data_IF_892719757664
#
_entry.id   IF_892719757664
#
_cell.length_a   1.000
_cell.length_b   1.000
_cell.length_c   1.000
_cell.angle_alpha   90.00
_cell.angle_beta   90.00
_cell.angle_gamma   90.00
#
_symmetry.space_group_name_H-M   'P 1'
#
loop_
_entity.id
_entity.type
_entity.pdbx_description
1 polymer ?
#
# COMPACT_ATOMS: atom_id res chain seq x y z
N UNK A 1 75.40 28.35 -21.74
CA UNK A 1 73.76 28.32 -20.75
C UNK A 1 73.12 27.58 -21.65
N UNK A 2 72.41 26.06 -21.42
CA UNK A 2 71.84 25.22 -22.55
C UNK A 2 69.90 25.86 -22.05
N UNK A 3 69.07 26.40 -22.43
CA UNK A 3 67.96 26.81 -22.37
C UNK A 3 66.79 25.80 -22.80
N UNK A 4 66.23 25.04 -22.12
CA UNK A 4 65.19 24.14 -21.75
C UNK A 4 63.78 24.77 -22.41
N UNK A 5 63.43 24.55 -23.39
CA UNK A 5 62.02 25.07 -24.14
C UNK A 5 61.11 24.03 -23.17
N UNK A 6 60.00 24.14 -21.93
CA UNK A 6 59.57 23.58 -21.74
C UNK A 6 57.72 23.76 -22.44
N UNK A 7 57.95 22.42 -23.09
CA UNK A 7 56.36 22.63 -23.48
C UNK A 7 54.99 22.33 -22.31
N UNK A 8 54.26 23.17 -21.97
CA UNK A 8 53.51 22.78 -20.99
C UNK A 8 52.27 22.01 -21.91
N UNK A 9 51.92 20.60 -21.51
CA UNK A 9 50.78 20.24 -22.33
C UNK A 9 49.68 20.45 -21.25
N UNK A 10 48.07 20.90 -21.95
CA UNK A 10 47.04 21.23 -21.39
C UNK A 10 46.20 20.20 -21.13
N UNK A 11 46.46 19.81 -20.13
CA UNK A 11 45.20 18.74 -20.05
C UNK A 11 43.76 19.37 -19.65
N UNK A 12 43.13 19.39 -20.80
CA UNK A 12 41.12 19.06 -20.87
C UNK A 12 41.48 17.86 -20.23
N UNK A 13 40.40 18.21 -19.26
CA UNK A 13 39.85 17.40 -17.98
C UNK A 13 38.17 17.30 -18.94
N UNK A 14 37.98 15.93 -19.74
CA UNK A 14 36.48 15.90 -20.44
C UNK A 14 35.81 15.55 -19.58
N UNK A 15 35.08 15.97 -18.86
CA UNK A 15 33.58 15.84 -18.05
C UNK A 15 33.10 13.84 -18.28
N UNK A 16 33.28 13.38 -17.34
CA UNK A 16 32.72 11.67 -17.40
C UNK A 16 31.47 11.58 -17.48
N UNK A 17 31.21 11.69 -18.49
CA UNK A 17 29.76 11.26 -18.72
C UNK A 17 29.46 10.13 -17.93
N UNK A 18 28.20 9.89 -16.69
CA UNK A 18 27.79 8.91 -15.96
C UNK A 18 27.74 7.57 -17.00
N UNK A 19 28.09 6.09 -16.81
CA UNK A 19 27.93 5.27 -17.58
C UNK A 19 26.19 4.65 -17.26
N UNK A 20 25.74 4.04 -17.99
CA UNK A 20 24.15 3.14 -18.05
C UNK A 20 23.98 2.97 -16.74
N UNK A 21 25.12 1.84 -15.67
CA UNK A 21 25.08 1.84 -14.31
C UNK A 21 25.40 2.62 -13.58
N UNK A 22 26.04 3.66 -13.44
CA UNK A 22 25.34 4.95 -12.72
C UNK A 22 24.30 5.90 -12.78
N UNK A 23 23.91 5.62 -13.93
CA UNK A 23 22.80 6.32 -14.74
C UNK A 23 21.29 5.46 -13.71
N UNK A 24 21.26 4.27 -14.41
CA UNK A 24 20.56 3.28 -13.67
C UNK A 24 20.16 3.47 -11.53
N UNK A 25 21.92 3.39 -11.03
CA UNK A 25 21.75 3.50 -10.00
C UNK A 25 21.43 5.03 -9.32
N UNK A 26 21.37 5.97 -10.36
CA UNK A 26 20.59 7.72 -9.38
C UNK A 26 19.32 7.19 -9.88
N UNK A 27 18.91 6.49 -10.86
CA UNK A 27 17.41 6.19 -11.48
C UNK A 27 16.55 5.89 -9.65
N UNK A 28 17.06 4.30 -9.51
CA UNK A 28 16.86 4.02 -8.52
C UNK A 28 16.92 4.78 -7.24
N UNK A 29 17.42 5.28 -6.79
CA UNK A 29 17.65 6.42 -5.83
C UNK A 29 16.80 7.69 -5.83
N UNK A 30 16.91 8.05 -6.99
CA UNK A 30 16.02 9.00 -7.40
C UNK A 30 14.17 8.62 -6.88
N UNK A 31 13.84 7.65 -7.59
CA UNK A 31 12.54 6.96 -7.32
C UNK A 31 12.19 6.30 -6.19
N UNK A 32 13.31 5.58 -5.42
CA UNK A 32 13.02 5.30 -3.94
C UNK A 32 12.76 6.68 -2.97
N UNK A 33 13.49 8.00 -2.80
CA UNK A 33 13.17 9.15 -2.76
C UNK A 33 11.66 9.75 -3.14
N UNK A 34 11.69 9.59 -4.31
CA UNK A 34 10.26 9.72 -4.39
C UNK A 34 9.03 8.75 -3.96
N UNK A 35 9.12 7.64 -3.91
CA UNK A 35 8.11 6.64 -3.32
C UNK A 35 7.96 7.17 -1.83
N UNK A 36 9.63 7.44 -1.27
CA UNK A 36 8.99 7.76 -0.02
C UNK A 36 8.66 8.55 0.50
N UNK A 37 8.59 9.44 -0.11
CA UNK A 37 8.10 11.22 0.03
C UNK A 37 6.69 10.71 -0.47
N UNK A 38 5.89 10.11 -1.55
CA UNK A 38 4.78 9.42 -1.84
C UNK A 38 4.02 8.98 -0.53
N UNK A 39 4.87 8.23 0.12
CA UNK A 39 4.31 7.10 0.94
C UNK A 39 4.41 7.59 2.47
N UNK A 40 4.93 8.53 3.50
CA UNK A 40 5.11 8.83 4.63
C UNK A 40 5.14 7.58 5.38
N UNK A 41 4.49 6.89 5.93
CA UNK A 41 3.84 5.70 6.68
C UNK A 41 5.43 4.89 6.25
N UNK A 42 5.45 4.80 5.17
CA UNK A 42 6.46 3.39 4.61
C UNK A 42 7.83 3.95 4.72
N UNK A 43 7.75 5.32 4.56
CA UNK A 43 8.98 5.61 4.77
C UNK A 43 9.98 5.62 5.77
N UNK A 44 8.91 5.89 7.29
CA UNK A 44 8.55 5.30 8.87
C UNK A 44 9.62 4.17 9.12
N UNK A 45 8.66 3.32 8.12
CA UNK A 45 8.61 1.86 8.56
C UNK A 45 10.10 1.03 7.61
N UNK A 46 10.28 1.92 6.91
CA UNK A 46 12.25 1.86 6.19
C UNK A 46 12.64 2.30 7.30
N UNK A 47 12.92 3.65 8.14
CA UNK A 47 14.13 4.17 8.94
C UNK A 47 13.89 5.71 8.11
N UNK A 48 13.53 5.99 7.48
CA UNK A 48 13.35 7.80 6.88
C UNK A 48 12.53 8.45 7.40
N UNK A 49 12.96 8.92 8.66
CA UNK A 49 12.29 9.68 9.79
C UNK A 49 11.94 11.21 8.77
N UNK A 50 12.19 11.53 7.78
CA UNK A 50 12.09 12.73 6.90
C UNK A 50 10.37 13.54 7.25
N UNK A 51 9.18 11.93 6.96
CA UNK A 51 8.02 12.33 6.34
C UNK A 51 7.51 12.32 7.88
N UNK A 52 8.41 11.72 9.13
CA UNK A 52 7.63 11.31 9.83
C UNK A 52 6.06 11.86 10.75
N UNK A 53 5.97 13.56 10.32
CA UNK A 53 5.13 14.18 10.50
C UNK A 53 4.20 14.25 9.51
N UNK A 54 3.85 13.46 8.20
CA UNK A 54 3.10 13.48 7.37
C UNK A 54 1.93 12.27 7.17
N UNK A 55 0.89 12.88 7.02
CA UNK A 55 0.26 11.71 6.70
C UNK A 55 -0.19 11.33 5.13
N UNK A 56 -0.54 10.46 4.45
CA UNK A 56 -0.12 10.41 2.58
C UNK A 56 -1.80 10.40 2.12
N UNK A 57 -1.80 11.22 1.10
CA UNK A 57 -3.11 12.06 0.45
C UNK A 57 -3.68 10.67 0.18
N UNK A 58 -4.89 10.40 -0.42
CA UNK A 58 -5.79 9.85 -0.88
C UNK A 58 -6.59 9.92 -1.83
N UNK A 59 -6.83 11.13 -2.32
CA UNK A 59 -7.64 11.84 -3.63
C UNK A 59 -6.79 11.31 -4.47
N UNK A 60 -7.56 11.82 -5.79
CA UNK A 60 -7.41 11.07 -7.34
C UNK A 60 -6.09 12.06 -7.47
N UNK A 61 -6.46 13.50 -7.17
CA UNK A 61 -5.51 14.58 -7.39
C UNK A 61 -3.99 14.13 -7.46
N UNK A 62 -3.90 13.15 -6.10
CA UNK A 62 -2.43 12.94 -5.86
C UNK A 62 -1.98 11.43 -6.15
N UNK A 63 -3.23 10.59 -6.58
CA UNK A 63 -2.96 9.37 -7.55
C UNK A 63 -2.44 9.73 -8.79
N UNK A 64 -2.82 10.98 -9.81
CA UNK A 64 -2.68 11.78 -10.87
C UNK A 64 -1.57 12.17 -10.88
N UNK A 65 -1.10 12.44 -9.80
CA UNK A 65 0.35 13.32 -10.21
C UNK A 65 1.63 12.30 -9.50
N UNK A 66 1.07 11.32 -8.77
CA UNK A 66 2.15 10.73 -8.59
C UNK A 66 2.36 9.30 -9.73
N UNK A 67 1.52 9.13 -11.00
CA UNK A 67 1.44 8.66 -12.18
C UNK A 67 2.24 9.58 -13.09
N UNK A 68 2.06 10.66 -12.60
CA UNK A 68 3.00 11.51 -14.10
C UNK A 68 3.91 11.62 -13.46
N UNK A 69 4.45 11.61 -12.28
CA UNK A 69 5.94 11.60 -11.46
C UNK A 69 6.78 10.08 -12.53
N UNK A 70 5.61 8.52 -12.24
CA UNK A 70 5.83 7.48 -12.37
C UNK A 70 6.41 7.21 -14.25
N UNK A 71 5.57 8.22 -14.60
CA UNK A 71 5.68 8.43 -15.97
C UNK A 71 7.28 9.07 -16.21
N UNK A 72 7.68 9.90 -15.70
CA UNK A 72 9.04 10.71 -15.58
C UNK A 72 10.12 9.59 -15.78
N UNK A 73 9.95 8.91 -14.28
CA UNK A 73 10.87 7.66 -14.25
C UNK A 73 10.83 6.65 -15.30
N UNK A 74 9.56 6.39 -15.95
CA UNK A 74 9.51 5.31 -16.80
C UNK A 74 10.12 6.01 -18.25
N UNK A 75 10.42 7.02 -18.57
CA UNK A 75 11.04 7.90 -19.20
C UNK A 75 12.38 7.60 -19.13
N UNK A 76 13.06 7.80 -18.46
CA UNK A 76 14.11 7.99 -17.70
C UNK A 76 14.47 6.68 -17.66
N UNK A 77 14.12 5.62 -17.57
CA UNK A 77 14.32 3.83 -17.16
C UNK A 77 14.71 3.88 -19.04
N UNK A 78 13.69 3.77 -19.91
CA UNK A 78 13.66 3.73 -21.03
C UNK A 78 14.78 4.10 -21.81
N UNK A 79 15.47 5.18 -21.28
CA UNK A 79 16.52 5.94 -22.29
C UNK A 79 17.97 4.90 -21.38
N UNK A 80 17.90 3.96 -20.86
CA UNK A 80 19.21 3.22 -19.97
C UNK A 80 19.22 1.76 -20.98
N UNK A 81 19.90 1.62 -21.50
CA UNK A 81 20.29 -0.02 -22.58
C UNK A 81 20.29 -0.61 -20.95
N UNK A 82 19.16 -1.67 -21.12
CA UNK A 82 19.46 -2.65 -20.29
C UNK A 82 20.55 -3.99 -20.39
N UNK A 83 20.83 -3.76 -21.63
CA UNK A 83 21.55 -4.79 -22.20
C UNK A 83 23.30 -4.55 -21.50
N UNK A 84 23.74 -3.22 -21.21
CA UNK A 84 24.52 -3.04 -20.73
C UNK A 84 24.71 -3.26 -19.33
N UNK A 85 23.76 -3.13 -18.90
CA UNK A 85 23.50 -3.63 -16.93
C UNK A 85 24.01 -5.00 -16.78
N UNK A 86 24.75 -5.22 -15.52
CA UNK A 86 24.24 -6.80 -14.89
C UNK A 86 23.67 -7.60 -14.77
N UNK A 87 23.86 -9.38 -15.14
CA UNK A 87 22.32 -10.21 -14.83
C UNK A 87 21.45 -9.26 -13.90
N UNK A 88 21.46 -9.17 -12.35
CA UNK A 88 20.89 -8.34 -11.70
C UNK A 88 20.52 -7.07 -11.59
N UNK A 89 21.35 -6.27 -12.54
CA UNK A 89 20.74 -4.91 -13.06
C UNK A 89 19.71 -4.97 -13.95
N UNK A 90 19.55 -5.83 -14.85
CA UNK A 90 18.71 -6.52 -15.84
C UNK A 90 17.32 -6.95 -15.08
N UNK A 91 17.68 -7.69 -13.97
CA UNK A 91 16.45 -8.26 -13.54
C UNK A 91 15.47 -7.00 -12.56
N UNK A 92 16.45 -6.15 -11.91
CA UNK A 92 16.05 -4.44 -11.28
C UNK A 92 15.28 -4.04 -12.16
N UNK A 93 15.93 -3.29 -13.32
CA UNK A 93 15.61 -3.07 -14.60
C UNK A 93 14.06 -3.47 -15.03
N UNK A 94 14.02 -5.06 -15.24
CA UNK A 94 12.68 -5.46 -15.70
C UNK A 94 11.68 -5.14 -14.14
N UNK A 95 11.92 -5.24 -13.34
CA UNK A 95 10.72 -5.21 -11.95
C UNK A 95 10.59 -3.57 -12.23
N UNK A 96 11.07 -3.00 -12.06
CA UNK A 96 10.99 -1.35 -11.93
C UNK A 96 10.47 -1.02 -13.39
N UNK A 97 10.21 -1.47 -13.65
CA UNK A 97 10.12 -1.02 -15.24
C UNK A 97 8.34 -1.42 -15.41
N UNK A 98 8.12 -2.93 -15.09
CA UNK A 98 6.86 -3.63 -14.94
C UNK A 98 6.04 -2.82 -13.50
N UNK A 99 6.46 -2.39 -12.28
CA UNK A 99 5.91 -1.67 -11.38
C UNK A 99 5.79 -0.21 -12.04
N UNK A 100 6.17 0.73 -12.85
CA UNK A 100 6.19 1.65 -13.45
C UNK A 100 5.06 1.76 -14.48
N UNK A 101 5.12 0.62 -15.50
CA UNK A 101 4.04 0.66 -16.03
C UNK A 101 2.53 -0.13 -15.43
N UNK A 102 2.86 -0.82 -14.56
CA UNK A 102 1.31 -1.39 -13.65
C UNK A 102 0.76 -0.20 -13.54
N UNK A 103 1.89 0.57 -12.37
CA UNK A 103 1.44 1.88 -11.54
C UNK A 103 0.40 2.87 -12.61
N UNK A 104 0.90 3.25 -13.71
CA UNK A 104 0.12 3.72 -15.00
C UNK A 104 -0.74 3.49 -15.57
N UNK A 105 -0.96 1.77 -15.76
CA UNK A 105 -2.04 1.15 -15.95
C UNK A 105 -3.39 1.05 -15.15
N UNK A 106 -2.76 0.94 -13.97
CA UNK A 106 -3.71 0.84 -12.50
C UNK A 106 -4.32 2.30 -12.64
N UNK A 107 -3.92 3.28 -12.44
CA UNK A 107 -4.42 4.34 -12.78
C UNK A 107 -5.38 5.19 -13.64
N UNK A 108 -5.61 4.40 -14.87
CA UNK A 108 -6.76 4.21 -15.44
C UNK A 108 -8.17 3.85 -15.25
N UNK A 109 -7.96 2.46 -14.17
CA UNK A 109 -9.14 2.01 -13.92
C UNK A 109 -9.52 2.65 -12.19
N UNK A 110 -11.34 2.98 -12.57
CA UNK A 110 -11.48 3.53 -11.94
C UNK A 110 -12.10 2.66 -9.92
N UNK A 111 -11.50 1.27 -10.46
CA UNK A 111 -11.41 0.47 -8.77
C UNK A 111 -10.15 1.42 -8.23
N UNK A 112 -9.41 2.28 -8.66
CA UNK A 112 -8.69 2.74 -7.51
C UNK A 112 -9.16 3.95 -6.63
N UNK A 113 -10.01 4.06 -6.71
CA UNK A 113 -10.87 5.07 -5.75
C UNK A 113 -11.67 3.53 -4.42
N UNK A 114 -11.50 2.41 -4.80
CA UNK A 114 -12.06 1.49 -3.63
C UNK A 114 -11.48 1.43 -2.54
N UNK A 115 -11.04 2.22 -1.49
CA UNK A 115 -10.24 2.42 -0.13
C UNK A 115 -10.59 1.78 1.01
N UNK A 116 -11.90 0.43 0.47
CA UNK A 116 -12.65 0.04 1.85
C UNK A 116 -12.83 -1.57 1.14
N UNK A 117 -12.22 -3.25 2.06
CA UNK A 117 -13.17 -3.91 2.07
C UNK A 117 -13.20 -4.57 3.42
N UNK A 118 -13.75 -5.56 3.66
CA UNK A 118 -13.79 -6.21 5.18
C UNK A 118 -12.29 -7.19 5.49
N UNK A 119 -11.80 -7.45 4.19
CA UNK A 119 -10.05 -7.54 4.60
C UNK A 119 -9.20 -6.24 4.61
N UNK A 120 -9.41 -5.13 4.56
CA UNK A 120 -8.47 -4.18 4.72
C UNK A 120 -9.44 -2.89 3.95
N UNK A 121 -9.57 -1.90 5.24
CA UNK A 121 -9.74 -0.22 4.86
C UNK A 121 -8.74 0.54 4.91
N UNK A 122 -8.89 1.56 4.70
CA UNK A 122 -8.48 2.58 5.05
C UNK A 122 -8.51 3.41 6.53
N UNK A 123 -9.95 3.30 7.44
CA UNK A 123 -10.35 3.40 8.33
C UNK A 123 -9.81 2.95 9.40
N UNK A 124 -9.45 1.70 8.89
CA UNK A 124 -9.23 0.31 10.25
C UNK A 124 -7.07 0.33 10.42
N UNK A 125 -6.59 0.74 8.71
CA UNK A 125 -5.25 1.03 8.52
C UNK A 125 -4.80 2.34 9.63
N UNK A 126 -5.22 3.71 9.24
CA UNK A 126 -5.13 4.64 9.95
C UNK A 126 -4.99 4.39 11.17
N UNK A 127 -6.28 3.99 11.94
CA UNK A 127 -6.10 3.08 13.23
C UNK A 127 -5.14 2.25 13.99
N UNK A 128 -4.38 1.70 13.17
CA UNK A 128 -3.03 0.53 13.51
C UNK A 128 -2.11 1.15 12.95
N UNK A 129 -1.92 3.03 12.58
CA UNK A 129 -0.61 3.52 12.47
C UNK A 129 0.29 3.69 13.42
N UNK A 130 -0.14 3.22 14.58
CA UNK A 130 1.11 3.81 15.85
C UNK A 130 1.50 2.20 16.08
N UNK A 131 1.13 1.20 15.39
CA UNK A 131 1.88 0.03 15.01
C UNK A 131 3.37 -0.41 14.40
N UNK A 132 3.21 0.74 13.52
CA UNK A 132 4.46 0.83 12.19
C UNK A 132 5.24 1.79 12.19
N UNK A 133 5.66 2.57 14.03
CA UNK A 133 6.97 3.35 14.08
C UNK A 133 7.17 3.31 15.45
N UNK A 134 8.42 4.06 15.70
CA UNK A 134 9.21 4.08 16.86
C UNK A 134 8.58 4.57 17.60
N UNK A 135 8.98 4.46 19.07
CA UNK A 135 8.06 5.60 20.27
C UNK A 135 9.09 5.26 21.59
N UNK A 136 10.50 6.07 20.85
CA UNK A 136 11.43 5.93 21.98
C UNK A 136 11.60 7.10 22.55
N UNK A 137 11.80 8.77 21.93
CA UNK A 137 12.08 9.97 22.42
C UNK A 137 10.94 10.29 22.59
N UNK A 138 10.81 11.70 22.75
CA UNK A 138 10.03 12.89 22.98
C UNK A 138 9.79 12.89 21.20
N UNK A 139 10.57 13.00 19.93
CA UNK A 139 10.42 13.43 18.83
C UNK A 139 9.50 12.44 18.04
N UNK A 140 9.46 11.47 18.61
CA UNK A 140 8.97 10.31 18.21
C UNK A 140 7.33 10.38 18.19
N UNK A 141 6.63 10.87 19.39
CA UNK A 141 5.44 11.46 19.91
C UNK A 141 5.18 12.37 19.68
N UNK A 142 5.67 13.51 19.44
CA UNK A 142 5.34 14.60 18.37
C UNK A 142 4.99 14.38 17.74
N UNK A 143 6.28 13.96 16.35
CA UNK A 143 5.79 13.35 15.39
C UNK A 143 4.64 12.55 15.03
N UNK A 144 4.70 11.52 15.87
CA UNK A 144 2.82 10.97 15.71
C UNK A 144 1.80 11.76 16.06
N UNK A 145 1.63 12.59 17.11
CA UNK A 145 0.52 13.40 17.18
C UNK A 145 0.71 14.30 16.04
N UNK A 146 1.42 14.93 15.44
CA UNK A 146 1.05 15.76 14.32
C UNK A 146 0.99 14.61 13.11
N UNK A 147 1.18 13.44 12.48
CA UNK A 147 0.94 12.67 11.65
C UNK A 147 -0.62 12.28 12.31
N UNK A 148 -1.17 12.22 12.98
CA UNK A 148 -2.18 11.60 13.57
C UNK A 148 -3.52 13.09 13.42
N UNK A 149 -3.32 14.04 13.29
CA UNK A 149 -3.74 15.49 13.25
C UNK A 149 -4.36 15.28 11.91
N UNK A 150 -3.85 14.66 11.16
CA UNK A 150 -3.99 14.72 9.55
C UNK A 150 -5.20 13.98 9.25
N UNK A 151 -5.39 13.02 10.53
CA UNK A 151 -6.91 11.82 10.16
C UNK A 151 -8.18 12.34 9.92
N UNK A 152 -8.39 13.72 10.45
CA UNK A 152 -9.98 14.16 10.46
C UNK A 152 -10.11 14.41 8.88
N UNK A 153 -8.79 15.29 8.38
CA UNK A 153 -9.21 15.45 6.63
C UNK A 153 -8.79 14.39 5.94
N UNK A 154 -8.14 13.52 6.00
CA UNK A 154 -8.08 12.13 5.40
C UNK A 154 -9.34 11.08 5.68
N UNK A 155 -9.87 11.29 6.58
CA UNK A 155 -11.30 10.57 6.86
C UNK A 155 -12.71 11.24 6.21
N UNK A 156 -12.71 12.52 5.85
CA UNK A 156 -13.16 13.45 4.72
C UNK A 156 -12.90 12.87 3.44
N UNK A 157 -11.53 12.83 3.08
CA UNK A 157 -11.24 12.33 2.06
C UNK A 157 -11.74 11.03 1.57
N UNK A 158 -11.43 10.11 2.31
CA UNK A 158 -12.28 8.53 2.34
C UNK A 158 -13.79 8.72 2.13
N UNK A 159 -14.65 9.40 3.18
CA UNK A 159 -15.84 9.70 2.73
C UNK A 159 -15.99 10.30 1.37
N UNK A 160 -15.48 10.99 0.72
CA UNK A 160 -15.92 11.70 -0.68
C UNK A 160 -15.56 10.65 -1.44
N UNK A 161 -14.65 10.22 -1.74
CA UNK A 161 -14.02 9.42 -2.70
C UNK A 161 -14.74 7.84 -2.87
N UNK A 162 -15.20 7.27 -1.60
CA UNK A 162 -16.13 6.62 -1.24
C UNK A 162 -17.76 6.74 -2.02
N UNK A 163 -17.71 7.32 -1.83
CA UNK A 163 -18.95 8.18 -2.52
C UNK A 163 -19.47 7.95 -3.94
N UNK A 164 -18.38 9.04 -4.46
CA UNK A 164 -17.83 9.35 -5.48
C UNK A 164 -17.76 7.72 -6.20
N UNK A 165 -16.95 7.10 -5.84
CA UNK A 165 -16.83 5.78 -6.21
C UNK A 165 -18.08 4.56 -6.37
N UNK A 166 -18.96 5.05 -5.49
CA UNK A 166 -20.40 4.25 -5.51
C UNK A 166 -21.50 4.91 -6.66
N UNK A 167 -21.31 6.02 -6.77
CA UNK A 167 -21.90 6.74 -7.57
C UNK A 167 -21.28 6.48 -9.12
N UNK A 168 -20.59 5.99 -9.47
CA UNK A 168 -19.59 5.72 -10.82
C UNK A 168 -19.52 4.05 -11.13
N UNK A 169 -20.03 3.08 -9.91
CA UNK A 169 -20.58 1.57 -10.09
C UNK A 169 -19.44 1.12 -9.48
N UNK A 170 -18.38 1.82 -8.34
CA UNK A 170 -17.35 1.12 -7.96
C UNK A 170 -17.72 0.76 -6.62
N UNK A 171 -17.87 -0.53 -6.19
CA UNK A 171 -18.62 -0.56 -4.92
C UNK A 171 -18.22 -2.42 -5.14
N UNK A 172 -18.10 -2.51 -3.65
CA UNK A 172 -17.66 -3.93 -2.74
C UNK A 172 -19.46 -4.45 -2.91
N UNK A 173 -18.76 -6.27 -3.42
CA UNK A 173 -20.21 -6.79 -3.38
C UNK A 173 -20.94 -6.93 -2.23
N UNK A 174 -22.63 -6.90 -2.22
CA UNK A 174 -23.10 -7.28 -1.23
C UNK A 174 -22.81 -8.27 0.27
N UNK A 175 -22.32 -9.36 -0.40
CA UNK A 175 -22.12 -10.09 -0.14
C UNK A 175 -21.26 -10.15 1.08
N UNK A 176 -20.12 -9.42 1.06
CA UNK A 176 -19.08 -9.23 1.97
C UNK A 176 -19.50 -8.00 2.82
N UNK A 177 -20.29 -7.47 2.74
CA UNK A 177 -20.06 -6.08 3.14
C UNK A 177 -21.06 -6.47 5.11
N UNK A 178 -22.04 -7.61 5.11
CA UNK A 178 -22.03 -7.55 6.24
C UNK A 178 -21.46 -7.44 7.63
N UNK A 179 -21.47 -6.39 8.63
CA UNK A 179 -20.86 -5.99 9.56
C UNK A 179 -20.07 -5.17 9.34
N UNK A 180 -19.58 -4.93 8.17
CA UNK A 180 -18.53 -3.70 7.61
C UNK A 180 -18.79 -2.19 8.76
N UNK A 181 -20.30 -1.58 8.83
CA UNK A 181 -20.07 -0.67 9.45
C UNK A 181 -20.30 -0.40 11.12
N UNK A 182 -19.76 -1.59 11.59
CA UNK A 182 -18.94 -2.18 12.54
C UNK A 182 -17.51 -2.43 12.63
N UNK A 183 -17.01 -1.98 11.94
CA UNK A 183 -15.44 -2.14 11.76
C UNK A 183 -15.62 -0.47 11.18
N UNK A 184 -16.03 0.25 11.47
CA UNK A 184 -15.83 1.95 11.68
C UNK A 184 -15.86 2.22 13.10
N UNK A 185 -17.33 1.82 13.46
CA UNK A 185 -17.68 2.45 15.03
C UNK A 185 -16.88 2.21 15.59
N UNK A 186 -16.86 0.60 15.56
CA UNK A 186 -15.57 -0.04 16.64
C UNK A 186 -14.35 0.83 16.41
N UNK A 187 -13.78 1.76 15.90
CA UNK A 187 -12.40 2.18 16.45
C UNK A 187 -12.81 3.48 17.49
N UNK A 188 -14.07 3.77 17.92
CA UNK A 188 -14.67 4.70 18.03
C UNK A 188 -14.60 4.18 20.25
N UNK A 189 -14.01 4.88 20.84
CA UNK A 189 -13.89 4.92 21.75
C UNK A 189 -14.31 5.89 22.72
N UNK A 190 -15.43 5.72 23.79
CA UNK A 190 -16.10 6.87 25.14
C UNK A 190 -14.44 7.60 25.95
N UNK A 191 -13.62 6.14 26.09
CA UNK A 191 -12.49 6.47 26.62
C UNK A 191 -11.27 6.43 25.96
N UNK A 192 -10.84 7.79 25.63
CA UNK A 192 -9.39 8.32 24.87
C UNK A 192 -8.37 7.05 24.94
N UNK A 193 -8.30 6.90 26.59
CA UNK A 193 -7.25 5.76 26.61
C UNK A 193 -7.25 4.32 26.29
N UNK A 194 -8.67 4.25 25.66
CA UNK A 194 -8.70 2.41 25.20
C UNK A 194 -8.51 2.96 23.72
N UNK A 195 -8.46 3.66 22.90
CA UNK A 195 -8.40 4.26 21.45
C UNK A 195 -7.15 3.23 21.18
N UNK A 196 -7.10 2.89 20.08
CA UNK A 196 -5.85 2.65 19.25
C UNK A 196 -4.90 3.66 18.78
N UNK A 197 -5.46 4.88 18.50
CA UNK A 197 -4.71 5.86 18.80
C UNK A 197 -3.62 6.18 19.45
N UNK A 198 -4.52 5.89 21.01
CA UNK A 198 -3.57 6.22 21.83
C UNK A 198 -2.76 5.00 22.50
N UNK A 199 -3.07 4.11 22.17
CA UNK A 199 -2.06 2.71 22.53
C UNK A 199 -0.33 3.36 22.69
N UNK A 200 0.03 3.72 21.66
CA UNK A 200 1.51 4.15 22.07
C UNK A 200 1.88 4.91 23.45
N UNK A 201 0.60 5.83 24.04
CA UNK A 201 0.94 6.69 25.30
C UNK A 201 0.57 5.99 26.42
N UNK A 202 -0.17 4.65 26.11
CA UNK A 202 -0.17 3.72 27.48
C UNK A 202 0.97 2.63 27.72
N UNK A 203 2.12 3.02 26.80
CA UNK A 203 2.99 2.29 27.54
C UNK A 203 3.87 2.82 28.51
N UNK A 204 4.64 2.36 29.00
CA UNK A 204 5.50 3.25 30.22
C UNK A 204 6.50 4.01 29.31
N UNK A 205 6.26 5.09 30.18
CA UNK A 205 6.88 6.63 29.83
C UNK A 205 8.64 6.02 29.68
N UNK A 206 9.04 6.69 28.35
CA UNK A 206 10.54 6.54 28.18
C UNK A 206 10.98 7.50 29.24
N UNK A 207 12.65 6.73 29.61
CA UNK A 207 13.33 7.33 30.40
C UNK A 207 13.78 8.92 30.01
N UNK A 208 14.21 8.94 29.20
CA UNK A 208 14.56 10.00 27.99
C UNK A 208 13.51 11.56 28.23
N UNK A 209 12.25 10.98 28.40
CA UNK A 209 11.23 12.19 28.35
C UNK A 209 10.73 12.48 29.94
N UNK A 210 10.84 13.50 30.21
CA UNK A 210 10.14 14.10 31.44
C UNK A 210 8.65 14.14 32.02
N UNK A 211 8.47 14.06 33.22
CA UNK A 211 7.02 13.83 33.89
C UNK A 211 6.21 14.26 33.07
N UNK A 212 7.01 15.90 32.95
CA UNK A 212 5.77 17.11 32.23
C UNK A 212 5.71 16.68 31.33
N UNK A 213 6.69 16.98 30.37
CA UNK A 213 6.59 16.25 28.65
C UNK A 213 5.82 15.47 28.47
N UNK A 214 5.66 13.82 29.33
CA UNK A 214 5.09 13.18 29.06
C UNK A 214 3.48 13.03 29.30
N UNK A 215 2.81 14.05 30.41
CA UNK A 215 1.90 14.29 30.71
C UNK A 215 0.94 15.23 30.08
N UNK A 216 2.01 16.16 29.07
CA UNK A 216 1.61 16.83 27.66
C UNK A 216 1.20 16.24 26.55
N UNK A 217 2.13 15.42 26.40
CA UNK A 217 1.95 14.64 25.36
C UNK A 217 0.78 13.27 25.33
N UNK A 218 0.77 13.01 26.51
CA UNK A 218 -0.81 12.18 26.79
C UNK A 218 -2.02 13.08 27.00
N UNK A 219 -2.03 14.36 27.63
CA UNK A 219 -3.62 15.11 27.28
C UNK A 219 -3.67 15.64 25.64
N UNK A 220 -2.46 15.98 25.19
CA UNK A 220 -2.64 16.34 23.40
C UNK A 220 -3.36 14.87 22.57
N UNK A 221 -2.69 13.86 23.28
CA UNK A 221 -3.05 12.70 22.65
C UNK A 221 -4.65 12.88 22.50
N UNK A 222 -5.04 12.41 24.34
CA UNK A 222 -6.67 12.49 25.00
C UNK A 222 -7.05 13.10 23.87
N UNK A 223 -7.00 14.80 23.82
CA UNK A 223 -8.13 16.11 23.17
C UNK A 223 -8.26 15.49 21.53
N UNK A 224 -6.94 15.49 21.32
CA UNK A 224 -7.05 15.50 19.20
C UNK A 224 -8.02 13.60 19.14
N UNK A 225 -7.95 13.08 20.02
CA UNK A 225 -8.96 11.68 20.11
C UNK A 225 -10.05 12.42 20.03
N UNK A 226 -10.41 12.94 21.41
CA UNK A 226 -12.16 13.13 21.56
C UNK A 226 -12.26 14.38 20.61
N UNK A 227 -11.45 15.11 20.52
CA UNK A 227 -12.06 16.24 19.78
C UNK A 227 -12.23 16.64 18.36
N UNK A 228 -11.45 15.94 17.67
CA UNK A 228 -11.16 15.75 16.28
C UNK A 228 -11.34 14.46 15.94
N UNK A 229 -10.39 13.18 16.31
CA UNK A 229 -10.54 12.16 15.61
C UNK A 229 -11.89 11.04 15.61
N UNK A 230 -12.30 10.88 17.03
CA UNK A 230 -13.63 10.21 17.25
C UNK A 230 -14.55 11.15 16.03
N UNK A 231 -14.96 12.45 16.14
CA UNK A 231 -16.15 12.69 15.31
C UNK A 231 -15.95 12.66 14.17
N UNK A 232 -14.59 12.46 13.62
CA UNK A 232 -14.41 12.42 12.01
C UNK A 232 -14.95 10.40 11.91
N UNK A 233 -14.72 9.57 12.27
CA UNK A 233 -15.11 8.70 12.46
C UNK A 233 -16.37 8.21 12.53
N UNK A 234 -17.34 9.25 13.07
CA UNK A 234 -18.92 9.98 13.43
C UNK A 234 -19.35 9.53 12.37
N UNK A 235 -18.53 11.05 11.50
CA UNK A 235 -19.14 11.43 10.26
C UNK A 235 -18.97 10.26 8.89
N UNK A 236 -17.63 9.63 8.95
CA UNK A 236 -17.69 8.74 7.98
C UNK A 236 -18.74 7.76 8.48
N UNK A 237 -19.20 7.51 9.48
CA UNK A 237 -20.22 6.56 9.73
C UNK A 237 -21.60 6.68 9.24
N UNK A 238 -21.93 7.79 9.12
CA UNK A 238 -22.86 8.59 8.84
C UNK A 238 -22.71 8.96 7.46
N UNK A 239 -21.73 9.08 6.86
CA UNK A 239 -21.98 9.40 5.40
C UNK A 239 -21.95 7.84 5.06
N UNK A 240 -21.16 6.77 5.48
CA UNK A 240 -21.27 5.43 4.75
C UNK A 240 -23.01 4.90 5.42
N UNK A 241 -23.54 4.87 6.38
CA UNK A 241 -25.23 4.85 6.46
C UNK A 241 -26.12 5.58 5.35
N UNK A 242 -25.57 6.84 5.44
CA UNK A 242 -26.49 7.60 4.07
C UNK A 242 -26.31 6.85 2.91
N UNK A 243 -25.18 7.27 2.61
CA UNK A 243 -24.96 7.17 0.92
C UNK A 243 -24.25 5.51 0.08
N UNK A 244 -24.07 5.24 1.16
CA UNK A 244 -22.84 3.85 0.63
C UNK A 244 -23.72 2.10 1.01
N UNK A 245 -23.95 2.17 2.51
CA UNK A 245 -24.74 1.01 3.38
C UNK A 245 -25.86 0.35 1.96
N UNK A 246 -26.54 1.22 1.15
CA UNK A 246 -27.43 0.47 0.31
C UNK A 246 -26.80 0.21 -1.25
N UNK A 247 -25.28 0.85 -1.55
CA UNK A 247 -24.93 0.95 -2.63
C UNK A 247 -23.72 -0.12 -2.70
N UNK A 248 -24.25 -1.70 -2.92
CA UNK A 248 -22.79 -2.31 -3.08
C UNK A 248 -23.27 -3.57 -4.37
N UNK A 249 -22.43 -4.12 -4.80
CA UNK A 249 -22.69 -5.15 -6.09
C UNK A 249 -24.10 -6.89 -5.72
N UNK A 250 -24.70 -6.94 -6.31
CA UNK A 250 -25.50 -8.04 -6.03
C UNK A 250 -24.40 -9.10 -7.02
N UNK A 251 -23.78 -9.02 -8.04
CA UNK A 251 -22.23 -10.11 -8.13
C UNK A 251 -21.23 -9.81 -7.22
N UNK A 252 -20.69 -10.78 -7.20
CA UNK A 252 -19.30 -11.46 -6.90
C UNK A 252 -18.31 -10.92 -7.43
N UNK A 253 -18.36 -10.91 -8.78
CA UNK A 253 -17.14 -10.70 -9.50
C UNK A 253 -16.99 -9.05 -9.97
N UNK A 254 -15.86 -8.61 -9.78
CA UNK A 254 -15.14 -7.54 -10.45
C UNK A 254 -15.40 -7.28 -11.73
N UNK A 255 -15.55 -8.20 -12.73
CA UNK A 255 -15.73 -7.96 -14.28
C UNK A 255 -17.61 -7.46 -14.31
N UNK A 256 -18.24 -7.56 -13.04
CA UNK A 256 -19.93 -6.96 -13.77
C UNK A 256 -19.13 -5.26 -13.27
N UNK A 257 -18.29 -4.60 -12.71
CA UNK A 257 -17.90 -3.12 -12.54
C UNK A 257 -17.40 -2.81 -13.89
N UNK A 258 -17.98 -1.34 -14.27
CA UNK A 258 -17.47 -0.55 -15.54
C UNK A 258 -15.95 -0.97 -15.28
N UNK A 259 -15.55 -1.49 -16.73
CA UNK A 259 -14.37 -2.07 -17.37
C UNK A 259 -13.82 -2.98 -16.55
N UNK A 260 -14.78 -4.00 -15.84
CA UNK A 260 -14.31 -4.68 -14.79
C UNK A 260 -13.72 -6.30 -15.09
N UNK A 261 -13.73 -6.82 -16.72
CA UNK A 261 -13.23 -7.68 -17.28
C UNK A 261 -11.73 -7.32 -17.44
N UNK A 262 -11.41 -6.22 -18.12
CA UNK A 262 -9.83 -5.64 -18.31
C UNK A 262 -9.38 -5.49 -16.93
N UNK A 263 -9.98 -4.95 -15.89
CA UNK A 263 -9.67 -4.99 -14.59
C UNK A 263 -8.98 -6.42 -14.28
N UNK A 264 -9.76 -7.04 -14.35
CA UNK A 264 -9.47 -8.59 -13.76
C UNK A 264 -8.14 -8.81 -14.70
N UNK A 265 -8.20 -8.89 -15.90
CA UNK A 265 -7.33 -9.36 -16.24
C UNK A 265 -5.67 -8.66 -16.50
N UNK A 266 -6.12 -7.08 -15.90
CA UNK A 266 -4.73 -6.25 -15.30
C UNK A 266 -4.09 -6.75 -14.09
N UNK A 267 -5.32 -7.83 -13.04
CA UNK A 267 -5.51 -7.92 -11.64
C UNK A 267 -4.24 -9.52 -12.13
N UNK A 268 -4.88 -10.33 -12.23
CA UNK A 268 -4.16 -11.74 -12.91
C UNK A 268 -2.65 -11.57 -13.08
N UNK A 269 -2.70 -10.76 -14.22
CA UNK A 269 -0.97 -10.15 -15.17
C UNK A 269 -0.35 -9.36 -14.09
N UNK A 270 -0.97 -8.62 -12.85
CA UNK A 270 -0.15 -8.19 -11.59
C UNK A 270 0.33 -9.73 -10.36
N UNK A 271 -0.71 -9.86 -10.45
CA UNK A 271 -0.44 -11.03 -9.82
C UNK A 271 0.42 -12.60 -9.57
N UNK A 272 0.36 -12.52 -11.04
CA UNK A 272 1.15 -13.76 -11.67
C UNK A 272 1.69 -13.92 -12.18
N UNK A 273 2.55 -12.48 -12.35
CA UNK A 273 3.16 -11.90 -13.08
C UNK A 273 3.38 -12.72 -14.76
N UNK A 274 2.79 -13.22 -15.10
CA UNK A 274 1.99 -14.53 -16.47
C UNK A 274 2.03 -13.34 -17.46
N UNK A 275 1.60 -13.65 -18.47
CA UNK A 275 1.33 -13.45 -19.71
C UNK A 275 -0.33 -14.39 -20.34
N UNK A 276 -0.44 -15.13 -19.20
CA UNK A 276 -1.88 -16.05 -19.24
C UNK A 276 -3.23 -15.28 -19.27
N UNK A 277 -3.87 -15.57 -19.92
CA UNK A 277 -5.55 -14.47 -19.89
C UNK A 277 -6.14 -15.63 -18.47
N UNK A 278 -6.81 -14.86 -17.66
CA UNK A 278 -8.01 -15.90 -16.77
C UNK A 278 -8.11 -16.97 -17.28
N UNK A 279 -8.82 -17.23 -18.52
CA UNK A 279 -9.42 -18.48 -18.83
C UNK A 279 -8.31 -19.37 -19.25
N UNK A 280 -7.32 -19.12 -19.53
CA UNK A 280 -5.99 -20.10 -19.50
C UNK A 280 -5.79 -21.14 -18.19
N UNK A 281 -5.46 -19.93 -16.89
CA UNK A 281 -5.42 -20.04 -15.87
C UNK A 281 -6.35 -20.43 -15.04
N UNK A 282 -7.22 -20.66 -15.72
CA UNK A 282 -8.92 -21.36 -15.48
C UNK A 282 -8.84 -22.89 -15.27
N UNK A 283 -8.44 -23.17 -16.71
CA UNK A 283 -8.63 -24.24 -17.51
C UNK A 283 -7.19 -25.10 -16.73
N UNK A 284 -5.70 -24.58 -16.66
CA UNK A 284 -4.93 -25.16 -15.98
C UNK A 284 -5.67 -25.29 -14.46
N UNK A 285 -6.15 -24.46 -13.95
CA UNK A 285 -6.52 -24.83 -12.20
C UNK A 285 -7.24 -26.03 -11.99
N UNK A 286 -8.74 -26.28 -13.22
CA UNK A 286 -9.15 -27.24 -13.19
C UNK A 286 -8.81 -28.90 -13.76
N UNK A 287 -7.41 -28.91 -14.08
CA UNK A 287 -6.83 -29.47 -14.33
C UNK A 287 -6.23 -29.99 -13.45
N UNK A 288 -5.51 -29.45 -12.59
CA UNK A 288 -4.50 -29.56 -11.17
C UNK A 288 -5.50 -30.05 -10.31
N UNK A 289 -6.65 -29.16 -10.16
CA UNK A 289 -7.70 -29.77 -9.22
C UNK A 289 -8.25 -30.95 -9.70
N UNK A 290 -8.17 -31.96 -10.82
CA UNK A 290 -8.70 -32.95 -11.13
C UNK A 290 -7.50 -34.12 -10.76
N UNK A 291 -6.24 -33.74 -11.42
CA UNK A 291 -4.60 -34.00 -10.80
C UNK A 291 -4.50 -34.62 -9.39
N UNK A 292 -4.36 -33.51 -8.92
CA UNK A 292 -4.42 -33.46 -7.33
C UNK A 292 -5.40 -34.30 -6.58
N UNK A 293 -6.84 -34.51 -6.68
CA UNK A 293 -7.64 -35.10 -6.38
C UNK A 293 -7.22 -36.47 -6.33
N UNK A 294 -7.28 -36.93 -8.04
CA UNK A 294 -6.90 -38.36 -8.41
C UNK A 294 -5.43 -39.10 -7.47
N UNK A 295 -4.66 -38.24 -7.20
CA UNK A 295 -3.86 -38.44 -6.61
C UNK A 295 -3.85 -38.80 -4.61
N UNK A 296 -4.85 -37.94 -4.42
CA UNK A 296 -5.44 -37.83 -2.88
C UNK A 296 -6.22 -39.32 -2.44
N UNK A 297 -6.79 -39.63 -3.74
CA UNK A 297 -7.76 -41.12 -3.85
C UNK A 297 -6.64 -42.21 -4.05
N UNK A 298 -5.33 -42.13 -3.99
CA UNK A 298 -4.56 -42.87 -4.46
C UNK A 298 -3.61 -43.11 -2.77
N UNK A 299 -3.02 -42.09 -2.49
CA UNK A 299 -2.89 -41.98 -1.45
C UNK A 299 -3.50 -42.00 -0.04
N UNK A 300 -4.76 -42.14 0.31
CA UNK A 300 -6.34 -42.48 1.00
C UNK A 300 -6.48 -44.20 0.96
N UNK A 301 -6.12 -44.45 -0.52
CA UNK A 301 -6.11 -46.17 -0.44
C UNK A 301 -4.66 -47.00 -0.27
N UNK A 302 -3.78 -46.67 -0.09
CA UNK A 302 -2.22 -46.17 0.42
C UNK A 302 -2.07 -47.06 1.66
N UNK A 303 -2.77 -45.07 2.10
CA UNK A 303 -3.08 -45.75 3.95
C UNK A 303 -4.19 -46.48 4.41
N UNK A 304 -4.77 -47.35 3.65
CA UNK A 304 -5.72 -48.11 4.21
C UNK A 304 -7.66 -47.78 4.15
N UNK A 305 -7.58 -46.34 3.46
CA UNK A 305 -8.85 -45.99 3.62
C UNK A 305 -9.85 -46.34 2.83
N UNK A 306 -11.23 -46.27 2.47
CA UNK A 306 -11.82 -46.55 1.39
C UNK A 306 -11.94 -45.31 0.57
N UNK A 307 -11.35 -44.34 0.91
CA UNK A 307 -11.65 -43.27 -0.32
C UNK A 307 -10.93 -41.88 0.54
N UNK A 308 -10.63 -41.10 -0.24
CA UNK A 308 -9.82 -39.68 0.09
C UNK A 308 -11.02 -38.37 1.17
N UNK A 309 -12.76 -39.24 1.22
CA UNK A 309 -13.24 -38.15 2.08
C UNK A 309 -13.44 -39.00 3.39
N UNK A 310 -13.63 -40.49 3.23
CA UNK A 310 -13.08 -41.21 4.65
C UNK A 310 -11.67 -41.00 5.54
N UNK A 311 -10.47 -40.60 5.19
CA UNK A 311 -8.80 -40.21 5.17
C UNK A 311 -9.38 -38.91 5.78
N UNK A 312 -10.25 -37.75 5.15
CA UNK A 312 -10.15 -36.40 6.04
C UNK A 312 -11.06 -36.87 7.29
N UNK A 313 -12.07 -37.43 6.70
CA UNK A 313 -13.04 -37.36 8.11
C UNK A 313 -12.25 -37.91 9.62
N UNK A 314 -11.27 -38.59 9.15
CA UNK A 314 -10.89 -39.44 10.04
C UNK A 314 -10.02 -38.22 11.10
N UNK A 315 -8.62 -37.89 9.71
CA UNK A 315 -8.12 -36.71 10.16
C UNK A 315 -8.25 -35.56 10.46
N UNK A 316 -9.71 -35.30 10.84
CA UNK A 316 -10.23 -34.19 11.04
C UNK A 316 -10.77 -34.14 12.72
N UNK A 317 -10.89 -35.65 13.06
CA UNK A 317 -10.70 -35.44 14.57
C UNK A 317 -9.55 -35.92 15.56
#
# INVERSE_FOLDING_TARGET
MRHYLLLAAAAFAVPAFAGPVQDFQKLQDDYWAALLRNSPTTATSVGVTKYDRELGEITLAAADRQVAEAGVFLKRLKAISAGSLSAAGQANYAILKDNLESSIEANGFGQRQLYYSILGSYHGLVAGMGEAQPFRTYADYDNYLARISFVPARMHDYGDISVKAAKEGFVQPCATMTGFPATITGVITADPAKSRFYAPFAAPKPASVSTAQWADLQARAKALIVDKINPSYQEFAATYDRDLKDKCSQSVSVSSQPNGAAYYAFQVRQQTTTKLTPDQIHQIGLGEVARIRAEMETVAKNAGYASREAMIAEMRT
#
